data_IF_262099136267
#
_entry.id   IF_262099136267
#
_cell.length_a   1.000
_cell.length_b   1.000
_cell.length_c   1.000
_cell.angle_alpha   90.00
_cell.angle_beta   90.00
_cell.angle_gamma   90.00
#
_symmetry.space_group_name_H-M   'P 1'
#
loop_
_entity.id
_entity.type
_entity.pdbx_description
1 polymer ?
#
# COMPACT_ATOMS: atom_id res chain seq x y z
N UNK A 1 40.97 4.06 43.14
CA UNK A 1 39.51 3.36 43.00
C UNK A 1 39.41 4.33 41.79
N UNK A 2 38.80 3.28 40.62
CA UNK A 2 38.66 3.16 39.28
C UNK A 2 37.18 3.18 40.07
N UNK A 3 36.31 4.30 39.59
CA UNK A 3 35.10 4.09 39.24
C UNK A 3 34.62 3.56 37.87
N UNK A 4 33.92 2.01 38.18
CA UNK A 4 33.71 1.49 36.93
C UNK A 4 31.93 2.19 36.33
N UNK A 5 32.20 2.77 34.79
CA UNK A 5 31.26 2.97 34.53
C UNK A 5 30.16 1.86 34.15
N UNK A 6 28.96 1.27 34.88
CA UNK A 6 27.89 0.71 34.19
C UNK A 6 27.45 1.42 32.96
N UNK A 7 27.81 0.35 32.21
CA UNK A 7 27.35 1.12 30.90
C UNK A 7 25.53 0.77 30.58
N UNK A 8 24.69 1.88 31.09
CA UNK A 8 23.43 1.79 30.99
C UNK A 8 22.89 0.22 29.69
N UNK A 9 23.13 -0.86 29.53
CA UNK A 9 22.25 -1.54 28.57
C UNK A 9 20.89 -0.39 28.06
N UNK A 10 21.63 0.06 26.81
CA UNK A 10 20.04 0.88 26.42
C UNK A 10 19.00 -0.01 25.64
N UNK A 11 17.81 0.01 26.22
CA UNK A 11 17.23 -0.61 25.68
C UNK A 11 16.74 -0.74 23.95
N UNK A 12 16.67 -1.46 23.57
CA UNK A 12 16.48 -1.87 22.33
C UNK A 12 15.19 -0.42 21.92
N UNK A 13 16.03 0.32 20.48
CA UNK A 13 15.34 1.25 20.14
C UNK A 13 14.18 0.95 19.45
N UNK A 14 12.65 1.34 19.95
CA UNK A 14 11.60 0.50 19.15
C UNK A 14 11.16 1.77 18.29
N UNK A 15 11.69 1.82 17.35
CA UNK A 15 11.44 2.83 16.14
C UNK A 15 10.40 3.14 15.91
N UNK A 16 9.31 2.67 15.46
CA UNK A 16 8.20 2.75 15.10
C UNK A 16 7.06 3.05 16.23
N UNK A 17 7.79 2.72 17.44
CA UNK A 17 6.74 3.65 18.82
C UNK A 17 6.36 4.33 18.28
N UNK A 18 5.24 5.06 18.70
CA UNK A 18 4.39 6.37 18.24
C UNK A 18 4.78 7.19 17.04
N UNK A 19 5.13 6.44 16.09
CA UNK A 19 4.75 6.87 14.88
C UNK A 19 3.57 6.92 14.15
N UNK A 20 3.30 7.44 13.07
CA UNK A 20 1.81 7.46 12.45
C UNK A 20 2.45 6.92 10.84
N UNK A 21 1.63 5.47 10.37
CA UNK A 21 1.57 5.17 9.44
C UNK A 21 0.66 5.89 8.51
N UNK A 22 0.51 6.06 7.16
CA UNK A 22 -0.11 6.04 6.20
C UNK A 22 -0.46 5.05 5.05
N UNK A 23 -1.62 4.29 4.99
CA UNK A 23 -1.78 3.48 4.05
C UNK A 23 -2.15 3.10 2.80
N UNK A 24 -1.64 3.51 1.83
CA UNK A 24 -2.10 4.14 0.89
C UNK A 24 -2.14 2.63 -0.43
N UNK A 25 -3.16 2.98 -1.28
CA UNK A 25 -3.49 1.49 -1.99
C UNK A 25 -4.66 1.60 -3.24
N UNK A 26 -5.08 0.87 -3.88
CA UNK A 26 -5.85 1.23 -4.53
C UNK A 26 -7.54 1.15 -3.43
N UNK A 27 -8.45 1.50 -3.69
CA UNK A 27 -9.92 2.11 -3.50
C UNK A 27 -10.84 1.72 -4.47
N UNK A 28 -10.66 2.30 -5.59
CA UNK A 28 -11.54 2.10 -6.34
C UNK A 28 -11.22 0.37 -7.13
N UNK A 29 -12.06 -0.05 -7.99
CA UNK A 29 -12.10 -1.72 -8.32
C UNK A 29 -11.35 -2.50 -7.09
N UNK A 30 -11.66 -2.34 -6.18
CA UNK A 30 -10.94 -3.55 -5.32
C UNK A 30 -12.33 -4.13 -4.60
N UNK A 31 -12.37 -5.04 -3.83
CA UNK A 31 -13.15 -5.67 -3.68
C UNK A 31 -14.33 -5.00 -2.59
N UNK A 32 -15.68 -5.55 -2.13
CA UNK A 32 -16.34 -4.82 -1.76
C UNK A 32 -15.73 -4.40 -0.15
N UNK A 33 -16.03 -3.23 0.26
CA UNK A 33 -15.65 -2.63 1.78
C UNK A 33 -15.97 -3.72 2.97
N UNK A 34 -16.58 -4.55 3.20
CA UNK A 34 -16.63 -5.96 4.01
C UNK A 34 -16.08 -6.71 3.54
N UNK A 35 -15.38 -7.03 2.64
CA UNK A 35 -14.55 -7.93 2.13
C UNK A 35 -12.86 -7.39 2.38
N UNK A 36 -13.11 -6.00 2.13
CA UNK A 36 -11.26 -5.46 2.95
C UNK A 36 -11.37 -5.05 4.40
N UNK A 37 -12.47 -4.72 4.89
CA UNK A 37 -12.43 -4.53 6.64
C UNK A 37 -12.36 -6.30 6.94
N UNK A 38 -12.75 -7.11 6.43
CA UNK A 38 -12.28 -8.48 7.72
C UNK A 38 -11.13 -8.87 6.65
N UNK A 39 -10.60 -9.09 5.46
CA UNK A 39 -9.65 -9.69 5.15
C UNK A 39 -8.19 -8.88 4.06
N UNK A 40 -8.82 -7.63 3.98
CA UNK A 40 -8.21 -6.62 3.30
C UNK A 40 -6.11 -6.24 3.44
N UNK A 41 -6.03 -5.82 2.84
CA UNK A 41 -4.01 -5.79 3.72
C UNK A 41 -4.14 -4.93 4.76
N UNK A 42 -4.68 -3.54 4.18
CA UNK A 42 -5.23 -2.75 5.16
C UNK A 42 -5.50 -3.20 6.69
N UNK A 43 -6.59 -3.77 6.85
CA UNK A 43 -6.92 -4.53 8.04
C UNK A 43 -5.68 -5.15 8.78
N UNK A 44 -4.87 -6.06 8.30
CA UNK A 44 -4.11 -6.91 8.88
C UNK A 44 -2.62 -6.02 9.36
N UNK A 45 -1.95 -5.17 7.62
CA UNK A 45 -1.03 -4.33 8.07
C UNK A 45 -1.21 -3.52 9.31
N UNK A 46 -2.83 -3.29 9.41
CA UNK A 46 -2.72 -1.64 10.41
C UNK A 46 -3.29 -2.95 11.78
N UNK A 47 -3.62 -3.89 11.75
CA UNK A 47 -3.43 -4.72 13.52
C UNK A 47 -1.66 -5.10 13.24
N UNK A 48 -0.97 -5.33 12.57
CA UNK A 48 0.40 -5.46 12.71
C UNK A 48 0.89 -4.28 13.24
N UNK A 49 0.74 -3.26 13.00
CA UNK A 49 1.73 -1.86 13.05
C UNK A 49 1.02 -1.39 14.47
N UNK A 50 -0.50 -1.09 14.90
CA UNK A 50 -1.09 -0.98 15.94
C UNK A 50 -0.02 -1.86 17.35
N UNK A 51 0.05 -3.29 17.38
CA UNK A 51 0.62 -3.99 18.01
C UNK A 51 2.62 -3.35 18.50
N UNK A 52 2.76 -3.09 17.23
CA UNK A 52 4.05 -2.29 17.41
C UNK A 52 3.98 -0.86 18.41
N UNK A 53 3.02 -0.01 18.66
CA UNK A 53 2.92 1.18 19.16
C UNK A 53 2.31 2.13 17.92
N UNK A 54 2.11 2.01 16.76
CA UNK A 54 2.21 2.93 15.71
C UNK A 54 0.78 3.16 15.31
N UNK A 55 0.64 4.64 14.94
CA UNK A 55 -0.91 5.29 14.80
C UNK A 55 -1.17 4.75 13.29
N UNK A 56 -2.22 4.18 12.39
CA UNK A 56 -2.41 4.03 11.77
C UNK A 56 -3.53 5.11 10.86
N UNK A 57 -3.26 5.27 9.77
CA UNK A 57 -4.41 6.39 9.06
C UNK A 57 -4.44 5.61 7.81
N UNK A 58 -5.57 4.80 7.72
CA UNK A 58 -6.72 4.38 6.91
C UNK A 58 -7.73 4.96 6.00
N UNK A 59 -7.52 5.04 4.54
CA UNK A 59 -8.16 5.87 3.97
C UNK A 59 -9.60 5.22 4.04
N UNK A 60 -9.46 3.95 4.30
CA UNK A 60 -11.29 3.38 4.27
C UNK A 60 -11.86 3.51 5.75
N UNK A 61 -11.28 3.98 6.82
CA UNK A 61 -11.18 4.31 8.29
C UNK A 61 -10.89 5.77 8.67
N UNK A 62 -11.49 6.66 7.54
CA UNK A 62 -10.88 8.43 8.10
C UNK A 62 -11.25 8.24 9.73
N UNK A 63 -10.29 9.43 10.06
CA UNK A 63 -11.25 9.87 11.37
C UNK A 63 -12.61 10.70 11.08
N UNK A 64 -14.10 11.05 11.70
CA UNK A 64 -15.05 11.76 11.44
C UNK A 64 -13.96 12.93 11.61
N UNK A 65 -14.30 14.45 10.55
CA UNK A 65 -14.20 15.69 10.71
C UNK A 65 -15.55 16.45 10.95
N UNK A 66 -15.66 17.16 11.68
CA UNK A 66 -16.64 17.90 12.41
C UNK A 66 -17.31 19.12 11.50
N UNK A 67 -18.31 18.83 10.85
CA UNK A 67 -18.64 19.74 9.50
C UNK A 67 -18.10 19.05 7.99
N UNK A 68 -17.37 17.98 7.55
CA UNK A 68 -17.63 17.35 6.61
C UNK A 68 -18.27 16.15 6.19
N UNK A 69 -19.03 15.31 4.67
CA UNK A 69 -19.67 14.63 4.48
C UNK A 69 -19.05 13.20 4.94
N UNK A 70 -19.74 12.74 5.51
CA UNK A 70 -19.83 11.47 6.24
C UNK A 70 -18.59 10.66 5.85
N UNK A 71 -17.32 10.90 6.76
CA UNK A 71 -15.99 10.04 6.00
C UNK A 71 -16.41 8.66 6.13
N UNK A 72 -15.95 7.86 5.40
CA UNK A 72 -16.26 6.41 5.35
C UNK A 72 -17.58 5.34 4.28
N UNK A 73 -17.88 6.83 3.89
CA UNK A 73 -18.88 6.08 2.93
C UNK A 73 -18.47 6.37 1.07
N UNK A 74 -16.99 6.23 1.35
CA UNK A 74 -16.70 6.46 -0.44
C UNK A 74 -16.59 5.47 -1.59
N UNK A 75 -16.80 4.65 -0.62
CA UNK A 75 -16.92 3.48 -1.36
C UNK A 75 -18.55 3.07 -2.71
N UNK A 76 -19.39 3.90 -1.79
CA UNK A 76 -20.94 4.44 -2.27
C UNK A 76 -20.89 5.58 -3.29
N UNK A 77 -20.16 7.17 -2.11
CA UNK A 77 -20.40 8.10 -2.83
C UNK A 77 -18.90 7.73 -4.09
N UNK A 78 -18.24 6.99 -4.38
CA UNK A 78 -17.68 7.11 -5.32
C UNK A 78 -18.26 6.31 -6.49
N UNK A 79 -19.68 5.41 -6.27
CA UNK A 79 -20.44 4.77 -7.47
C UNK A 79 -21.43 5.91 -7.81
N UNK A 80 -21.38 6.86 -6.48
CA UNK A 80 -22.89 8.04 -7.00
C UNK A 80 -22.10 8.41 -7.90
N UNK A 81 -20.58 9.06 -7.33
CA UNK A 81 -20.00 10.17 -8.18
C UNK A 81 -20.12 9.95 -9.61
N UNK A 82 -19.64 8.49 -10.02
CA UNK A 82 -19.75 7.93 -10.99
C UNK A 82 -20.63 7.97 -11.78
N UNK A 83 -21.82 7.58 -11.27
CA UNK A 83 -23.41 7.50 -11.93
C UNK A 83 -23.83 8.76 -12.24
N UNK A 84 -23.44 10.12 -11.05
CA UNK A 84 -23.86 11.62 -11.30
C UNK A 84 -22.97 11.91 -12.66
N UNK A 85 -22.07 11.77 -13.03
CA UNK A 85 -20.90 12.15 -14.31
C UNK A 85 -21.70 12.25 -15.09
N UNK A 86 -21.86 13.50 -16.09
CA UNK A 86 -22.18 13.71 -17.50
C UNK A 86 -20.95 14.05 -18.43
N UNK A 87 -21.18 14.74 -19.73
CA UNK A 87 -20.74 14.59 -21.04
C UNK A 87 -21.42 15.80 -21.14
N UNK A 88 -22.67 16.13 -21.01
CA UNK A 88 -23.32 16.86 -21.03
C UNK A 88 -22.91 18.18 -21.36
N UNK A 89 -22.76 18.80 -22.47
CA UNK A 89 -22.49 19.84 -23.09
C UNK A 89 -23.68 21.13 -22.29
N UNK A 90 -22.53 22.52 -22.44
CA UNK A 90 -23.32 23.58 -22.11
C UNK A 90 -23.59 24.08 -20.21
N UNK A 91 -23.95 24.88 -19.72
CA UNK A 91 -24.22 25.11 -18.46
C UNK A 91 -24.47 24.12 -17.21
N UNK A 92 -25.36 23.69 -17.38
CA UNK A 92 -26.04 22.27 -16.66
C UNK A 92 -24.69 21.40 -16.53
N UNK A 93 -24.19 20.36 -17.64
CA UNK A 93 -23.40 19.79 -17.40
C UNK A 93 -22.11 20.41 -16.51
N UNK A 94 -21.62 21.50 -17.16
CA UNK A 94 -20.85 21.75 -16.51
C UNK A 94 -20.58 22.25 -14.97
N UNK A 95 -21.83 22.84 -14.43
CA UNK A 95 -22.28 23.02 -13.52
C UNK A 95 -22.43 21.38 -12.59
N UNK A 96 -22.76 20.44 -13.19
CA UNK A 96 -22.52 18.92 -12.72
C UNK A 96 -21.35 18.98 -12.29
N UNK A 97 -20.38 18.94 -13.40
CA UNK A 97 -18.91 18.25 -13.26
C UNK A 97 -18.50 18.94 -12.06
N UNK A 98 -18.81 20.40 -11.95
CA UNK A 98 -17.69 20.85 -11.12
C UNK A 98 -18.09 20.70 -9.69
N UNK A 99 -19.25 20.16 -9.50
CA UNK A 99 -19.99 19.98 -8.02
C UNK A 99 -19.70 18.64 -7.33
N UNK A 100 -19.35 17.59 -8.39
CA UNK A 100 -18.97 16.26 -8.32
C UNK A 100 -17.89 16.33 -8.19
N UNK A 101 -17.12 17.47 -8.68
CA UNK A 101 -15.25 17.63 -8.45
C UNK A 101 -15.18 18.27 -7.03
N UNK A 102 -16.00 19.04 -6.91
CA UNK A 102 -15.44 19.49 -5.70
C UNK A 102 -16.14 18.76 -4.49
N UNK A 103 -17.03 18.00 -4.54
CA UNK A 103 -17.29 16.99 -3.89
C UNK A 103 -16.00 15.57 -3.17
N UNK A 104 -15.71 15.39 -4.38
CA UNK A 104 -14.69 14.64 -4.74
C UNK A 104 -13.15 15.16 -3.86
N UNK A 105 -13.05 16.33 -4.26
CA UNK A 105 -11.67 17.01 -3.64
C UNK A 105 -11.81 16.92 -2.48
N UNK A 106 -13.09 17.52 -1.44
CA UNK A 106 -13.37 17.48 -0.31
C UNK A 106 -12.73 16.45 0.29
N UNK A 107 -12.84 14.81 -0.21
CA UNK A 107 -12.33 13.41 -0.23
C UNK A 107 -10.49 13.42 0.31
N UNK A 108 -10.34 13.49 -1.49
CA UNK A 108 -8.69 13.81 -1.82
C UNK A 108 -7.86 14.48 -0.61
N UNK A 109 -8.84 15.49 -0.60
CA UNK A 109 -8.11 16.68 0.48
C UNK A 109 -7.24 15.88 1.70
N UNK A 110 -8.15 15.23 2.34
CA UNK A 110 -8.33 15.01 3.65
C UNK A 110 -7.36 13.41 3.47
N UNK A 111 -6.82 12.59 2.86
CA UNK A 111 -6.45 11.76 2.14
C UNK A 111 -4.59 12.32 1.90
N UNK A 112 -4.58 13.67 1.32
CA UNK A 112 -3.15 14.45 1.34
C UNK A 112 -2.99 14.91 2.88
N UNK A 113 -4.15 15.25 3.39
CA UNK A 113 -3.58 15.90 4.87
C UNK A 113 -3.10 14.45 5.98
N UNK A 114 -3.67 13.37 5.66
CA UNK A 114 -3.29 11.88 5.87
C UNK A 114 -2.15 11.95 5.83
N UNK A 115 -1.47 12.01 4.87
CA UNK A 115 0.04 11.66 3.93
C UNK A 115 0.65 12.97 4.55
N UNK A 116 0.40 14.44 4.71
CA UNK A 116 0.71 15.28 5.31
C UNK A 116 1.56 14.87 7.10
N UNK A 117 0.49 14.62 7.57
CA UNK A 117 0.82 14.02 8.85
C UNK A 117 2.09 12.75 9.75
N UNK A 118 1.36 11.93 8.05
CA UNK A 118 2.17 10.86 8.84
C UNK A 118 3.68 10.64 8.75
N UNK A 119 4.23 10.09 9.66
CA UNK A 119 5.89 9.98 9.64
C UNK A 119 6.42 9.02 8.61
N UNK A 120 5.98 8.15 7.61
CA UNK A 120 6.30 7.13 6.98
C UNK A 120 4.87 6.47 6.17
N UNK A 121 4.70 5.86 4.65
CA UNK A 121 3.90 5.69 3.94
C UNK A 121 4.47 4.29 3.23
N UNK A 122 3.16 3.28 3.69
CA UNK A 122 3.19 1.93 2.99
C UNK A 122 2.41 1.72 1.76
N UNK A 123 3.07 1.94 0.69
CA UNK A 123 2.31 2.13 -0.55
C UNK A 123 1.96 0.43 -0.86
N UNK A 124 0.41 0.10 -1.02
CA UNK A 124 0.17 -1.38 -1.69
C UNK A 124 -0.02 -1.03 -3.27
N UNK A 125 0.68 -1.83 -4.45
CA UNK A 125 0.60 -1.38 -5.87
C UNK A 125 0.29 -2.46 -6.54
N UNK A 126 -0.79 -3.60 -6.39
CA UNK A 126 -1.13 -4.46 -7.36
C UNK A 126 -1.14 -4.31 -8.58
N UNK A 127 -0.72 -4.88 -9.74
CA UNK A 127 -0.26 -4.70 -10.98
C UNK A 127 -1.93 -4.82 -11.79
N UNK A 128 -2.38 -5.80 -11.43
CA UNK A 128 -3.65 -5.81 -11.85
C UNK A 128 -5.26 -4.94 -11.21
N UNK A 129 -4.45 -4.45 -10.19
CA UNK A 129 -5.62 -2.86 -10.07
C UNK A 129 -5.07 -1.88 -10.48
N UNK A 130 -6.08 -0.98 -11.30
CA UNK A 130 -5.87 0.68 -11.47
C UNK A 130 -6.48 1.87 -10.15
N UNK A 131 -5.08 2.09 -10.08
CA UNK A 131 -5.13 3.40 -8.79
C UNK A 131 -4.31 4.48 -9.28
N UNK A 132 -5.11 5.38 -9.08
CA UNK A 132 -4.38 6.81 -9.17
C UNK A 132 -4.09 8.09 -8.16
N UNK A 133 -4.97 7.26 -6.96
CA UNK A 133 -4.65 7.86 -5.94
C UNK A 133 -3.43 7.54 -5.38
N UNK A 134 -2.76 6.27 -5.58
CA UNK A 134 -1.69 5.53 -4.85
C UNK A 134 -0.35 6.58 -5.29
N UNK A 135 0.05 6.67 -6.56
CA UNK A 135 1.14 7.59 -7.30
C UNK A 135 1.25 9.08 -6.87
N UNK A 136 -0.31 10.11 -6.66
CA UNK A 136 -0.22 10.78 -5.98
C UNK A 136 0.83 10.96 -4.66
N UNK A 137 -0.20 10.43 -3.50
CA UNK A 137 0.31 9.96 -2.58
C UNK A 137 1.91 9.46 -2.43
N UNK A 138 2.18 8.70 -2.90
CA UNK A 138 3.62 8.86 -3.30
C UNK A 138 4.61 9.57 -3.66
N UNK A 139 4.23 10.52 -4.63
CA UNK A 139 4.66 11.70 -5.18
C UNK A 139 4.80 12.89 -3.67
N UNK A 140 3.86 12.69 -3.47
CA UNK A 140 3.61 13.97 -2.05
C UNK A 140 4.60 13.49 -0.81
N UNK A 141 4.53 12.00 -0.35
CA UNK A 141 5.63 11.68 0.45
C UNK A 141 6.76 11.71 0.21
N UNK A 142 7.24 11.84 -0.86
CA UNK A 142 8.69 11.70 -1.84
C UNK A 142 9.33 13.24 -1.57
N UNK A 143 8.28 14.03 -1.68
CA UNK A 143 8.69 15.29 -1.91
C UNK A 143 8.82 15.54 -0.51
N UNK A 144 8.30 15.43 0.80
CA UNK A 144 8.38 15.74 2.00
C UNK A 144 9.39 14.80 2.49
N UNK A 145 10.20 13.99 1.99
CA UNK A 145 11.30 12.97 2.64
C UNK A 145 10.58 12.17 3.48
N UNK A 146 9.40 11.65 3.25
CA UNK A 146 9.06 10.74 4.43
C UNK A 146 9.10 9.48 3.51
N UNK A 147 9.86 8.31 4.33
CA UNK A 147 9.96 7.02 3.99
C UNK A 147 8.98 6.76 3.55
N UNK A 148 8.87 5.95 2.18
CA UNK A 148 7.73 4.75 1.46
C UNK A 148 8.53 3.61 1.02
N UNK A 149 7.66 2.75 1.73
CA UNK A 149 7.75 1.16 2.22
C UNK A 149 6.46 0.39 1.13
N UNK A 150 7.15 0.26 -0.23
CA UNK A 150 6.10 0.16 -1.43
C UNK A 150 6.14 -1.19 -1.66
N UNK A 151 5.09 -1.56 -1.73
CA UNK A 151 4.79 -3.35 -1.87
C UNK A 151 3.87 -3.82 -3.24
N UNK A 152 4.57 -4.33 -4.12
CA UNK A 152 4.23 -4.99 -5.46
C UNK A 152 3.78 -6.28 -4.95
N UNK A 153 2.59 -6.91 -5.09
CA UNK A 153 2.53 -8.09 -4.78
C UNK A 153 2.41 -8.92 -5.97
N UNK A 154 2.75 -10.59 -5.60
CA UNK A 154 2.88 -11.35 -6.89
C UNK A 154 1.19 -11.35 -7.44
N UNK A 155 0.94 -11.17 -8.64
CA UNK A 155 -0.42 -11.66 -9.17
C UNK A 155 -0.46 -12.91 -10.42
N UNK A 156 -1.40 -13.68 -9.81
CA UNK A 156 -1.72 -14.95 -10.38
C UNK A 156 -3.12 -15.26 -10.37
N UNK A 157 -3.64 -15.75 -11.61
CA UNK A 157 -4.98 -16.30 -11.65
C UNK A 157 -5.25 -17.96 -11.93
N UNK A 158 -4.97 -18.21 -10.99
CA UNK A 158 -4.77 -20.09 -10.57
C UNK A 158 -5.96 -21.00 -11.39
N UNK A 159 -7.12 -20.26 -11.67
CA UNK A 159 -8.20 -20.45 -12.11
C UNK A 159 -8.48 -20.61 -13.32
N UNK A 160 -7.06 -19.68 -14.15
CA UNK A 160 -7.60 -19.97 -15.99
C UNK A 160 -7.26 -21.26 -15.89
N UNK A 161 -5.83 -21.92 -15.34
CA UNK A 161 -5.68 -23.37 -15.80
C UNK A 161 -6.45 -24.04 -15.87
N UNK A 162 -6.94 -24.30 -14.60
CA UNK A 162 -8.07 -25.28 -14.88
C UNK A 162 -9.59 -25.09 -15.82
N UNK A 163 -9.54 -23.56 -15.62
CA UNK A 163 -10.94 -23.48 -16.54
C UNK A 163 -10.01 -23.90 -18.54
N UNK A 164 -9.25 -23.30 -18.55
CA UNK A 164 -8.89 -23.66 -20.11
C UNK A 164 -9.05 -25.52 -20.13
N UNK A 165 -8.69 -26.20 -19.19
CA UNK A 165 -8.98 -27.36 -19.31
C UNK A 165 -9.86 -27.98 -19.47
N UNK A 166 -10.78 -27.35 -18.79
CA UNK A 166 -12.63 -27.85 -18.79
C UNK A 166 -12.91 -27.64 -20.02
N UNK A 167 -12.19 -26.08 -20.60
CA UNK A 167 -13.00 -25.87 -22.08
C UNK A 167 -12.17 -26.53 -23.28
N UNK A 168 -11.11 -27.72 -22.68
CA UNK A 168 -10.34 -28.04 -24.02
C UNK A 168 -11.11 -28.93 -25.28
N UNK A 169 -12.28 -28.86 -25.22
CA UNK A 169 -13.14 -29.16 -26.04
C UNK A 169 -14.17 -28.98 -26.60
N UNK A 170 -14.59 -27.83 -25.93
CA UNK A 170 -15.23 -26.71 -26.27
C UNK A 170 -14.75 -25.45 -26.75
N UNK A 171 -14.70 -25.86 -28.19
CA UNK A 171 -13.88 -24.82 -29.36
C UNK A 171 -14.70 -23.33 -29.15
N UNK A 172 -15.73 -23.16 -28.67
CA UNK A 172 -16.77 -21.87 -28.80
C UNK A 172 -16.50 -21.22 -27.04
N UNK A 173 -16.47 -22.11 -26.08
CA UNK A 173 -16.11 -22.16 -25.14
C UNK A 173 -14.23 -21.28 -24.75
N UNK A 174 -13.38 -22.22 -25.59
CA UNK A 174 -12.24 -21.50 -25.62
C UNK A 174 -11.80 -19.67 -26.39
N UNK A 175 -12.85 -19.80 -26.98
CA UNK A 175 -12.48 -18.84 -28.13
C UNK A 175 -13.26 -17.39 -27.13
N UNK A 176 -14.42 -17.27 -26.36
CA UNK A 176 -14.89 -16.39 -26.00
C UNK A 176 -13.74 -16.50 -24.69
N UNK A 177 -13.47 -17.65 -24.01
CA UNK A 177 -12.28 -17.21 -22.97
C UNK A 177 -10.99 -16.26 -23.68
N UNK A 178 -10.65 -16.90 -24.41
CA UNK A 178 -9.13 -15.58 -25.23
C UNK A 178 -9.33 -14.69 -25.71
N UNK A 179 -10.94 -14.28 -26.43
CA UNK A 179 -11.30 -13.76 -26.83
C UNK A 179 -11.64 -12.66 -25.15
N UNK A 180 -12.48 -12.79 -24.17
CA UNK A 180 -12.22 -12.28 -22.85
C UNK A 180 -11.14 -12.01 -22.31
N UNK A 181 -9.75 -12.36 -22.23
CA UNK A 181 -8.34 -12.39 -21.75
C UNK A 181 -7.71 -11.28 -22.93
N UNK A 182 -8.31 -11.04 -24.05
CA UNK A 182 -7.59 -9.99 -24.63
C UNK A 182 -8.63 -8.96 -24.64
N UNK A 183 -9.67 -8.70 -24.34
CA UNK A 183 -10.57 -7.06 -23.88
C UNK A 183 -10.07 -7.20 -22.32
N UNK A 184 -9.75 -7.90 -21.49
CA UNK A 184 -9.76 -7.72 -20.04
C UNK A 184 -8.26 -7.44 -20.09
N UNK A 185 -7.01 -7.05 -19.77
CA UNK A 185 -6.04 -6.35 -19.89
C UNK A 185 -5.30 -7.33 -17.97
N UNK A 186 -5.97 -8.48 -18.04
CA UNK A 186 -5.38 -9.58 -17.03
C UNK A 186 -3.98 -9.78 -17.18
N UNK A 187 -3.04 -9.09 -16.80
CA UNK A 187 -1.70 -10.30 -17.04
C UNK A 187 -1.40 -10.81 -15.47
N UNK A 188 -0.92 -12.48 -15.67
CA UNK A 188 -0.06 -12.36 -14.48
C UNK A 188 1.08 -12.06 -14.43
N UNK A 189 1.39 -11.60 -13.59
CA UNK A 189 2.69 -11.27 -12.57
C UNK A 189 3.10 -11.94 -11.15
N UNK A 190 3.26 -12.98 -11.76
CA UNK A 190 3.81 -13.94 -11.12
C UNK A 190 5.08 -13.93 -9.94
N UNK A 191 5.81 -13.11 -10.44
CA UNK A 191 7.16 -12.34 -10.22
C UNK A 191 7.04 -11.30 -8.57
N UNK A 192 5.71 -10.51 -8.82
CA UNK A 192 5.64 -9.55 -8.21
C UNK A 192 6.45 -8.26 -8.81
N UNK A 193 7.37 -8.09 -10.01
CA UNK A 193 7.82 -7.12 -10.64
C UNK A 193 7.10 -5.98 -10.61
N UNK A 194 6.85 -4.95 -10.09
CA UNK A 194 6.15 -3.56 -10.35
C UNK A 194 6.34 -2.74 -11.33
N UNK A 195 5.74 -2.13 -12.00
CA UNK A 195 5.79 -0.61 -13.36
C UNK A 195 6.88 -0.20 -12.83
N UNK A 196 7.83 -0.25 -13.84
CA UNK A 196 9.09 0.36 -13.52
C UNK A 196 8.52 1.98 -13.68
N UNK A 197 7.92 2.65 -13.96
CA UNK A 197 7.43 4.07 -13.45
C UNK A 197 7.68 3.99 -12.00
N UNK A 198 7.25 3.15 -11.14
CA UNK A 198 7.56 3.62 -9.67
C UNK A 198 8.75 3.69 -9.41
N UNK A 199 9.70 2.72 -9.89
CA UNK A 199 11.46 2.70 -9.29
C UNK A 199 11.93 3.96 -8.95
N UNK A 200 11.38 5.55 -10.40
CA UNK A 200 12.53 6.44 -9.78
C UNK A 200 11.58 7.41 -9.05
N UNK A 201 10.44 6.78 -8.56
CA UNK A 201 9.56 7.78 -7.20
C UNK A 201 9.41 6.59 -5.93
N UNK A 202 10.52 5.75 -5.58
CA UNK A 202 10.66 5.10 -4.59
C UNK A 202 11.81 4.72 -4.37
N UNK A 203 12.89 4.66 -5.51
CA UNK A 203 14.34 4.46 -5.29
C UNK A 203 13.98 3.13 -5.31
N UNK A 204 14.76 1.94 -5.82
CA UNK A 204 15.26 0.80 -6.38
C UNK A 204 14.93 -0.16 -5.37
N UNK A 205 15.63 0.04 -4.44
CA UNK A 205 15.95 -1.19 -3.10
C UNK A 205 14.58 -0.71 -2.54
N UNK A 206 13.79 0.38 -2.04
CA UNK A 206 12.50 0.26 -1.55
C UNK A 206 11.26 -0.74 -2.22
N UNK A 207 11.73 -1.41 -3.24
CA UNK A 207 10.55 -2.99 -3.87
C UNK A 207 11.47 -3.69 -3.70
N UNK A 208 11.99 -3.67 -2.37
CA UNK A 208 12.61 -5.02 -1.53
C UNK A 208 12.03 -4.55 -0.16
N UNK A 209 12.64 -5.43 0.36
CA UNK A 209 12.69 -5.63 2.34
C UNK A 209 13.13 -4.53 2.52
N UNK A 210 14.13 -3.57 1.65
CA UNK A 210 15.00 -2.34 2.09
C UNK A 210 15.94 -2.84 2.94
N UNK A 211 16.41 -4.02 2.89
CA UNK A 211 17.43 -4.45 3.92
C UNK A 211 18.70 -4.65 2.90
N UNK A 212 18.53 -4.99 1.56
CA UNK A 212 19.31 -5.43 0.22
C UNK A 212 18.90 -5.59 -1.08
N UNK A 213 19.61 -6.35 -1.63
CA UNK A 213 18.26 -7.05 -3.10
C UNK A 213 17.50 -8.37 -2.55
N UNK A 214 16.84 -8.51 -1.58
CA UNK A 214 15.94 -9.70 -1.43
C UNK A 214 14.96 -9.13 -2.24
N UNK A 215 14.33 -9.67 -3.40
CA UNK A 215 13.11 -9.81 -4.17
C UNK A 215 11.91 -9.98 -3.09
N UNK A 216 10.88 -9.17 -3.33
CA UNK A 216 9.67 -9.34 -2.80
C UNK A 216 9.49 -11.03 -3.54
N UNK A 217 8.75 -11.47 -1.98
CA UNK A 217 8.68 -12.99 -2.25
C UNK A 217 7.21 -13.56 -3.24
N UNK A 218 7.73 -14.35 -4.19
CA UNK A 218 6.65 -14.72 -4.89
C UNK A 218 5.13 -15.03 -4.89
N UNK A 219 4.92 -14.59 -3.55
CA UNK A 219 3.66 -15.44 -2.98
C UNK A 219 2.57 -14.42 -1.79
N UNK A 220 2.61 -13.14 -2.33
CA UNK A 220 1.91 -12.41 -1.45
C UNK A 220 0.52 -12.15 -1.49
N UNK A 221 -0.32 -13.33 -1.17
CA UNK A 221 -1.23 -13.48 -1.16
C UNK A 221 -2.67 -12.59 0.22
N UNK A 222 -2.61 -11.84 0.49
CA UNK A 222 -3.44 -11.19 1.29
C UNK A 222 -4.69 -11.48 1.54
N UNK A 223 -5.25 -11.92 0.61
CA UNK A 223 -7.03 -12.06 0.42
C UNK A 223 -6.86 -13.76 0.75
N UNK A 224 -5.98 -14.41 0.63
CA UNK A 224 -6.61 -15.77 1.06
C UNK A 224 -5.84 -16.63 2.36
N UNK A 225 -4.90 -15.75 2.78
CA UNK A 225 -4.62 -16.51 4.17
C UNK A 225 -5.84 -16.36 5.21
N UNK A 226 -5.93 -17.16 5.76
CA UNK A 226 -7.31 -17.63 6.74
C UNK A 226 -6.67 -16.57 8.20
N UNK A 227 -7.76 -15.73 8.96
CA UNK A 227 -7.27 -14.82 10.22
C UNK A 227 -6.75 -16.07 11.27
N UNK A 228 -7.63 -16.79 11.28
CA UNK A 228 -7.02 -18.07 12.14
C UNK A 228 -5.53 -19.20 11.96
N UNK A 229 -4.82 -19.10 10.73
CA UNK A 229 -3.88 -19.34 10.62
C UNK A 229 -2.55 -18.10 10.63
N UNK A 230 -2.80 -17.44 11.16
CA UNK A 230 -2.29 -16.12 10.87
C UNK A 230 -0.33 -15.51 11.33
N UNK A 231 -0.14 -16.30 12.41
CA UNK A 231 1.06 -15.48 12.78
C UNK A 231 2.08 -16.45 11.67
N UNK A 232 2.16 -17.37 11.69
CA UNK A 232 3.22 -18.35 10.98
C UNK A 232 3.06 -18.00 9.68
N UNK A 233 1.87 -17.76 8.88
CA UNK A 233 1.54 -17.35 7.09
C UNK A 233 2.14 -15.88 7.27
N UNK A 234 2.18 -15.38 7.80
CA UNK A 234 2.52 -13.58 8.20
C UNK A 234 4.33 -13.93 7.72
N UNK A 235 4.59 -14.67 8.63
CA UNK A 235 6.24 -14.64 8.21
C UNK A 235 6.63 -15.13 7.10
N UNK A 236 6.00 -16.18 6.49
CA UNK A 236 6.68 -16.77 5.62
C UNK A 236 6.28 -16.07 4.05
N UNK A 237 4.98 -15.40 4.32
CA UNK A 237 4.40 -15.47 3.21
C UNK A 237 4.71 -13.75 2.42
N UNK A 238 5.03 -12.75 3.51
CA UNK A 238 5.16 -11.48 3.42
C UNK A 238 5.77 -11.08 4.06
N UNK A 239 7.49 -10.10 3.04
CA UNK A 239 8.59 -9.66 3.41
C UNK A 239 8.37 -8.67 4.27
N UNK A 240 6.92 -8.16 3.89
CA UNK A 240 6.61 -6.29 4.83
C UNK A 240 6.89 -6.57 6.10
N UNK A 241 6.37 -7.49 7.11
CA UNK A 241 5.98 -7.62 8.31
C UNK A 241 7.56 -7.78 9.29
N UNK A 242 8.10 -8.77 8.27
CA UNK A 242 9.72 -9.20 8.88
C UNK A 242 10.36 -7.49 8.63
N UNK A 243 10.61 -6.96 7.48
CA UNK A 243 10.80 -5.37 7.56
C UNK A 243 10.90 -4.71 8.35
N UNK A 244 9.54 -4.54 9.19
CA UNK A 244 8.80 -4.02 9.70
C UNK A 244 9.15 -4.38 11.13
N UNK A 245 9.45 -5.31 11.68
CA UNK A 245 10.18 -5.80 12.94
C UNK A 245 11.21 -5.83 13.14
N UNK A 246 12.02 -5.87 12.51
CA UNK A 246 13.76 -5.22 11.49
C UNK A 246 14.03 -3.61 11.92
N UNK A 247 13.11 -3.06 11.56
CA UNK A 247 13.14 -1.55 11.57
C UNK A 247 12.08 -0.92 12.88
N UNK A 248 11.51 -1.73 13.21
CA UNK A 248 11.11 -1.72 15.07
C UNK A 248 11.88 -1.73 16.21
N UNK A 249 12.96 -2.81 15.71
CA UNK A 249 14.12 -3.59 16.41
C UNK A 249 14.86 -2.10 16.39
N UNK A 250 15.40 -1.33 15.54
CA UNK A 250 16.52 -0.72 15.35
C UNK A 250 17.07 -1.25 14.03
N UNK A 251 16.68 -1.84 13.40
CA UNK A 251 17.81 -2.09 11.93
C UNK A 251 16.73 -0.95 11.03
N UNK A 252 17.59 0.22 10.09
CA UNK A 252 17.59 0.59 9.37
C UNK A 252 17.70 0.00 7.86
N UNK A 253 16.62 0.06 6.46
CA UNK A 253 16.73 0.02 5.28
C UNK A 253 18.22 0.27 4.64
N UNK A 254 18.22 -0.23 3.54
CA UNK A 254 19.43 0.16 2.89
C UNK A 254 19.23 0.49 1.37
N UNK A 255 19.92 1.64 1.04
CA UNK A 255 19.81 2.18 -0.39
C UNK A 255 21.52 1.20 -1.00
N UNK A 256 21.86 1.00 -2.10
CA UNK A 256 22.38 0.88 -3.21
C UNK A 256 23.11 2.19 -3.29
N UNK A 257 24.52 2.60 -3.03
CA UNK A 257 25.35 3.82 -3.25
C UNK A 257 25.87 3.73 -4.55
N UNK A 258 25.47 4.22 -5.82
CA UNK A 258 25.98 4.04 -6.99
C UNK A 258 27.48 4.34 -7.43
N UNK A 259 28.09 5.69 -5.85
CA UNK A 259 29.15 6.06 -5.81
C UNK A 259 30.29 5.33 -5.28
N UNK A 260 29.23 4.58 -4.40
CA UNK A 260 30.33 3.87 -3.37
C UNK A 260 30.62 2.75 -3.66
N UNK A 261 29.34 2.15 -4.57
CA UNK A 261 29.18 0.59 -4.96
C UNK A 261 29.03 -0.27 -4.02
N UNK A 262 28.36 0.05 -3.07
CA UNK A 262 28.15 -1.02 -1.94
C UNK A 262 26.49 -0.09 -0.89
N UNK A 263 25.71 -0.98 -0.20
CA UNK A 263 24.74 -0.61 0.16
C UNK A 263 25.20 -0.06 1.56
N UNK A 264 24.13 1.57 1.84
CA UNK A 264 24.22 2.27 2.75
C UNK A 264 22.97 2.38 3.21
N UNK A 265 23.05 2.99 4.60
CA UNK A 265 21.76 2.97 5.22
C UNK A 265 20.85 4.08 4.69
N UNK A 266 19.19 3.80 4.21
CA UNK A 266 19.01 4.99 3.72
C UNK A 266 17.89 5.87 4.62
N UNK A 267 18.68 7.16 4.12
CA UNK A 267 18.38 8.63 5.16
C UNK A 267 17.44 8.62 5.29
N UNK A 268 16.23 8.49 4.27
CA UNK A 268 14.95 8.66 4.90
C UNK A 268 14.21 8.08 6.01
N UNK A 269 14.65 7.05 6.41
CA UNK A 269 14.71 5.89 7.72
C UNK A 269 15.00 6.34 8.58
N UNK A 270 16.10 7.13 8.89
CA UNK A 270 16.74 8.17 9.98
C UNK A 270 16.18 9.31 10.39
N UNK A 271 14.80 9.91 9.58
CA UNK A 271 14.11 11.09 10.10
C UNK A 271 12.62 10.35 11.22
N UNK A 272 12.88 9.11 11.10
CA UNK A 272 11.93 8.20 12.57
C UNK A 272 12.90 8.89 13.60
N UNK A 273 14.05 8.28 14.11
CA UNK A 273 14.66 8.49 15.28
C UNK A 273 14.39 10.05 15.86
N UNK A 274 13.95 10.94 15.24
CA UNK A 274 13.96 11.92 15.65
C UNK A 274 12.41 12.42 16.02
N UNK A 275 11.46 11.80 15.08
CA UNK A 275 9.64 11.77 15.18
C UNK A 275 9.52 10.74 16.50
N UNK A 276 10.43 10.39 17.63
CA UNK A 276 9.67 9.47 18.36
C UNK A 276 10.59 10.45 20.01
N UNK A 277 10.52 11.46 20.10
CA UNK A 277 11.13 12.53 20.51
C UNK A 277 10.15 13.97 20.65
N UNK A 278 8.88 13.66 19.66
CA UNK A 278 8.40 15.30 20.13
C UNK A 278 6.77 14.60 20.87
#
# INVERSE_FOLDING_TARGET
MKRSSKKRLSRPARLLEGTRAYLSGPMDFAASRAAEAKFGWRTRVGEFLKAMGVTVFDPWNKPRVRGLHEYGREGVETVEIRHAWTFARGPDGAQTRARISGRFWETLHIDLRMVDTCDFVIAYCPTNVYSVGTPHEIVLARQQRKPVFFVSPAVSFPSLKPLREHLREDRKGRKLLEKLLEEVPVKDNSTGVPSLWYMPLVGGENFFDGFGFTPYIKRFHWTRIPLDAHEQARRIANPLLPALERIHAGELPKKWDNRLKRFVTNDDWLLLETAVGR
#
